data_IF_196269090899
#
_entry.id   IF_196269090899
#
_cell.length_a   1.000
_cell.length_b   1.000
_cell.length_c   1.000
_cell.angle_alpha   90.00
_cell.angle_beta   90.00
_cell.angle_gamma   90.00
#
_symmetry.space_group_name_H-M   'P 1'
#
loop_
_entity.id
_entity.type
_entity.pdbx_description
1 polymer ?
#
# COMPACT_ATOMS: atom_id res chain seq x y z
N UNK A 1 -17.46 28.58 0.02
CA UNK A 1 -18.08 29.09 1.39
C UNK A 1 -17.17 29.89 1.81
N UNK A 2 -17.24 31.55 1.61
CA UNK A 2 -16.51 32.10 2.20
C UNK A 2 -18.07 32.99 2.95
N UNK A 3 -17.52 32.62 4.50
CA UNK A 3 -18.85 33.37 5.63
C UNK A 3 -17.82 34.56 5.91
N UNK A 4 -18.16 35.82 6.12
CA UNK A 4 -17.21 36.76 6.47
C UNK A 4 -17.29 36.33 7.90
N UNK A 5 -17.10 35.47 8.73
CA UNK A 5 -16.92 35.18 9.95
C UNK A 5 -15.81 34.46 10.59
N UNK A 6 -14.63 35.45 9.96
CA UNK A 6 -13.10 34.24 9.24
C UNK A 6 -12.44 33.98 10.78
N UNK A 7 -13.22 32.87 11.50
CA UNK A 7 -12.54 32.40 12.56
C UNK A 7 -12.54 31.12 12.49
N UNK A 8 -12.65 30.48 11.36
CA UNK A 8 -12.19 28.88 11.33
C UNK A 8 -12.07 28.42 10.10
N UNK A 9 -11.07 28.34 9.46
CA UNK A 9 -10.31 27.88 8.00
C UNK A 9 -10.20 26.27 8.14
N UNK A 10 -10.57 25.81 7.80
CA UNK A 10 -10.38 23.84 7.16
C UNK A 10 -9.24 24.01 6.47
N UNK A 11 -8.28 23.82 6.51
CA UNK A 11 -6.75 23.25 6.16
C UNK A 11 -7.23 21.83 5.29
N UNK A 12 -7.97 21.38 5.60
CA UNK A 12 -8.33 19.86 4.85
C UNK A 12 -9.74 20.07 4.21
N UNK A 13 -10.11 19.64 3.81
CA UNK A 13 -11.80 19.06 2.85
C UNK A 13 -11.64 17.90 2.46
N UNK A 14 -11.98 16.83 2.96
CA UNK A 14 -12.60 15.05 2.11
C UNK A 14 -13.94 15.34 1.70
N UNK A 15 -13.71 14.79 0.13
CA UNK A 15 -15.29 14.66 -1.00
C UNK A 15 -15.17 13.19 -1.16
N UNK A 16 -16.61 12.28 -0.69
CA UNK A 16 -16.32 10.75 -0.68
C UNK A 16 -17.93 10.87 -1.47
N UNK A 17 -17.39 10.52 -2.55
CA UNK A 17 -18.09 9.75 -3.82
C UNK A 17 -18.81 8.41 -3.23
N UNK A 18 -19.61 8.03 -2.50
CA UNK A 18 -20.63 7.19 -2.56
C UNK A 18 -21.25 6.42 -3.15
N UNK A 19 -21.00 5.23 -4.10
CA UNK A 19 -22.05 4.31 -5.22
C UNK A 19 -22.12 3.01 -4.66
N UNK A 20 -23.17 2.56 -5.21
CA UNK A 20 -23.13 1.00 -5.17
C UNK A 20 -22.87 0.48 -6.65
N UNK A 21 -22.51 1.13 -7.43
CA UNK A 21 -21.86 0.59 -8.37
C UNK A 21 -20.36 0.51 -8.50
N UNK A 22 -20.09 -0.61 -9.68
CA UNK A 22 -18.47 -1.17 -9.52
C UNK A 22 -17.69 0.56 -10.85
N UNK A 23 -16.68 1.28 -10.17
CA UNK A 23 -16.15 2.19 -11.01
C UNK A 23 -15.39 1.22 -12.31
N UNK A 24 -16.03 1.08 -13.20
CA UNK A 24 -15.38 0.38 -14.66
C UNK A 24 -15.25 1.96 -15.38
N UNK A 25 -13.31 1.65 -15.18
CA UNK A 25 -12.57 2.33 -16.05
C UNK A 25 -13.13 1.54 -17.55
N UNK A 26 -14.05 2.19 -18.66
CA UNK A 26 -13.84 1.64 -19.69
C UNK A 26 -12.99 2.10 -20.35
N UNK A 27 -11.15 1.05 -21.00
CA UNK A 27 -10.75 1.49 -21.70
C UNK A 27 -11.13 1.43 -23.23
N UNK A 28 -11.87 2.33 -23.95
CA UNK A 28 -11.69 1.89 -25.58
C UNK A 28 -13.26 2.34 -25.76
N UNK A 29 -14.44 2.95 -25.03
CA UNK A 29 -15.47 3.56 -25.55
C UNK A 29 -15.01 4.62 -25.95
N UNK A 30 -15.87 4.90 -26.72
CA UNK A 30 -16.53 6.26 -27.59
C UNK A 30 -16.55 7.29 -26.55
N UNK A 31 -16.16 8.65 -27.01
CA UNK A 31 -16.08 9.65 -25.75
C UNK A 31 -18.16 9.86 -25.46
N UNK A 32 -18.14 9.48 -24.82
CA UNK A 32 -19.84 9.50 -24.06
C UNK A 32 -19.80 11.26 -23.29
N UNK A 33 -20.81 11.88 -23.90
CA UNK A 33 -20.67 13.27 -23.45
C UNK A 33 -20.31 14.14 -22.08
N UNK A 34 -21.30 13.05 -21.74
CA UNK A 34 -21.57 13.03 -19.82
C UNK A 34 -20.18 11.99 -18.72
N UNK A 35 -19.44 11.58 -19.31
CA UNK A 35 -18.77 11.20 -17.98
C UNK A 35 -18.32 11.57 -16.99
N UNK A 36 -18.74 12.05 -15.93
CA UNK A 36 -18.19 12.55 -14.71
C UNK A 36 -17.05 11.83 -14.54
N UNK A 37 -15.82 12.45 -14.67
CA UNK A 37 -14.31 11.85 -14.42
C UNK A 37 -14.12 12.21 -12.92
N UNK A 38 -14.23 11.27 -11.95
CA UNK A 38 -14.35 11.03 -10.42
C UNK A 38 -13.25 10.50 -9.99
N UNK A 39 -11.49 10.69 -9.92
CA UNK A 39 -10.59 9.48 -9.45
C UNK A 39 -10.53 9.87 -8.15
N UNK A 40 -9.56 9.00 -6.85
CA UNK A 40 -9.28 8.80 -5.76
C UNK A 40 -8.02 9.99 -6.03
N UNK A 41 -7.99 11.32 -5.57
CA UNK A 41 -6.93 12.36 -5.98
C UNK A 41 -6.80 12.97 -4.57
N UNK A 42 -5.63 13.95 -4.75
CA UNK A 42 -5.06 15.09 -3.46
C UNK A 42 -5.32 16.28 -4.39
N UNK A 43 -5.91 17.17 -4.22
CA UNK A 43 -5.28 18.15 -5.00
C UNK A 43 -4.95 19.71 -3.53
N UNK A 44 -4.15 20.31 -3.79
CA UNK A 44 -3.76 21.37 -3.00
C UNK A 44 -3.84 22.62 -3.83
N UNK A 45 -4.93 23.24 -2.78
CA UNK A 45 -5.27 24.77 -3.62
C UNK A 45 -4.29 25.84 -2.81
N UNK A 46 -3.66 26.80 -3.45
CA UNK A 46 -2.32 27.70 -3.51
C UNK A 46 -3.05 28.80 -3.21
N UNK A 47 -3.83 29.76 -2.26
CA UNK A 47 -4.14 31.32 -2.32
C UNK A 47 -2.92 32.13 -1.91
N UNK A 48 -2.11 32.15 -1.81
CA UNK A 48 -0.73 32.71 -1.71
C UNK A 48 -0.55 33.62 -2.59
N UNK A 49 -1.15 33.26 -3.67
CA UNK A 49 -1.16 34.49 -4.74
C UNK A 49 -1.96 35.79 -4.42
N UNK A 50 -2.60 35.98 -3.26
CA UNK A 50 -3.21 37.09 -3.28
C UNK A 50 -2.72 37.70 -2.25
N UNK A 51 -1.34 39.04 -2.08
CA UNK A 51 -0.63 38.94 -0.72
C UNK A 51 -1.23 39.87 0.36
N UNK A 52 -2.78 39.91 0.17
CA UNK A 52 -3.47 41.10 0.93
C UNK A 52 -4.41 40.31 2.76
N UNK A 53 -4.26 38.40 2.07
CA UNK A 53 -4.39 37.72 3.60
C UNK A 53 -4.15 36.52 3.54
N UNK A 54 -3.47 36.53 4.77
CA UNK A 54 -2.70 34.67 5.17
C UNK A 54 -3.56 34.04 4.65
N UNK A 55 -4.21 33.35 3.99
CA UNK A 55 -5.06 32.42 3.80
C UNK A 55 -4.01 31.19 3.59
N UNK A 56 -3.86 29.86 4.69
CA UNK A 56 -3.75 28.68 4.19
C UNK A 56 -3.87 28.08 3.12
N UNK A 57 -3.02 27.19 2.72
CA UNK A 57 -3.14 26.20 1.21
C UNK A 57 -4.48 25.69 1.90
N UNK A 58 -5.55 25.23 1.11
CA UNK A 58 -6.26 24.29 1.66
C UNK A 58 -6.41 23.05 0.49
N UNK A 59 -5.91 21.40 1.46
CA UNK A 59 -5.90 20.80 0.67
C UNK A 59 -7.50 19.94 0.61
N UNK A 60 -7.85 19.16 -1.08
CA UNK A 60 -9.00 18.75 -1.35
C UNK A 60 -8.48 17.32 -1.19
N UNK A 61 -8.88 16.55 -0.79
CA UNK A 61 -8.55 14.65 -0.80
C UNK A 61 -10.57 14.43 -1.62
N UNK A 62 -10.44 13.69 -2.51
CA UNK A 62 -11.18 12.96 -3.23
C UNK A 62 -11.29 11.87 -3.06
N UNK A 63 -11.98 10.98 -2.63
CA UNK A 63 -12.45 9.01 -2.06
C UNK A 63 -13.67 8.82 -3.09
N UNK A 64 -13.20 7.32 -3.83
CA UNK A 64 -14.39 7.04 -4.33
C UNK A 64 -14.72 6.03 -3.24
N UNK A 65 -16.08 5.89 -2.56
CA UNK A 65 -16.53 4.52 -2.29
C UNK A 65 -17.28 3.64 -2.77
N UNK A 66 -17.03 2.80 -3.58
CA UNK A 66 -17.79 1.91 -4.70
C UNK A 66 -18.34 0.33 -4.21
N UNK A 67 -18.87 -0.20 -5.08
CA UNK A 67 -19.49 -1.55 -4.28
C UNK A 67 -18.17 -2.39 -4.07
N UNK A 68 -17.18 -2.11 -5.01
CA UNK A 68 -15.42 -3.04 -4.98
C UNK A 68 -15.15 -2.83 -3.55
N UNK A 69 -14.78 -1.16 -3.36
CA UNK A 69 -14.40 -0.92 -2.00
C UNK A 69 -15.14 -1.93 -0.83
N UNK A 70 -16.18 -1.42 -0.94
CA UNK A 70 -17.58 -2.23 0.15
C UNK A 70 -17.07 -3.59 0.21
N UNK A 71 -17.30 -3.96 -0.56
CA UNK A 71 -17.09 -5.95 -0.49
C UNK A 71 -15.95 -6.17 -0.66
N UNK A 72 -14.88 -5.39 -0.56
CA UNK A 72 -13.34 -5.66 0.14
C UNK A 72 -12.85 -5.64 1.54
N UNK A 73 -13.59 -4.54 2.08
CA UNK A 73 -13.98 -4.47 3.50
C UNK A 73 -14.72 -5.30 4.37
N UNK A 74 -16.07 -5.97 3.68
CA UNK A 74 -16.84 -6.83 4.04
C UNK A 74 -15.82 -8.29 4.14
N UNK A 75 -15.26 -8.78 3.07
CA UNK A 75 -14.45 -9.68 2.85
C UNK A 75 -13.53 -9.42 4.47
N UNK A 76 -12.63 -8.06 4.31
CA UNK A 76 -11.27 -8.18 5.20
C UNK A 76 -12.02 -8.54 6.41
N UNK A 77 -13.22 -7.68 7.60
CA UNK A 77 -14.01 -7.91 8.16
C UNK A 77 -14.34 -9.77 8.44
N UNK A 78 -14.94 -10.70 7.67
CA UNK A 78 -15.85 -11.50 7.37
C UNK A 78 -15.33 -13.39 7.47
N UNK A 79 -13.48 -13.37 7.28
CA UNK A 79 -12.80 -13.91 7.20
C UNK A 79 -11.49 -13.69 7.30
N UNK A 80 -11.85 -13.98 8.81
CA UNK A 80 -9.92 -14.20 9.28
C UNK A 80 -9.53 -14.88 9.34
N UNK A 81 -9.18 -15.68 8.00
CA UNK A 81 -8.39 -17.00 8.08
C UNK A 81 -6.83 -16.60 7.62
N UNK A 82 -6.30 -16.44 9.01
CA UNK A 82 -4.44 -16.14 9.27
C UNK A 82 -4.16 -16.68 8.06
N UNK A 83 -3.41 -15.79 7.44
CA UNK A 83 -2.56 -15.75 6.00
C UNK A 83 -1.67 -16.50 6.26
N UNK A 84 -1.21 -17.57 5.66
CA UNK A 84 0.01 -18.38 6.02
C UNK A 84 0.63 -18.69 4.63
N UNK A 85 2.31 -17.95 5.05
CA UNK A 85 3.24 -17.55 3.57
C UNK A 85 3.97 -18.58 4.16
N UNK A 86 3.96 -20.09 3.16
CA UNK A 86 5.01 -21.11 3.35
C UNK A 86 6.49 -20.65 2.14
N UNK A 87 7.16 -19.85 2.67
CA UNK A 87 8.52 -19.57 1.67
C UNK A 87 9.09 -20.78 1.06
N UNK A 88 9.58 -21.51 1.74
CA UNK A 88 10.17 -23.18 0.97
C UNK A 88 9.35 -23.44 -0.03
N UNK A 89 8.34 -24.06 0.58
CA UNK A 89 7.05 -24.63 -0.20
C UNK A 89 6.64 -23.89 -2.01
N UNK A 90 6.12 -22.23 -1.45
CA UNK A 90 5.82 -21.58 -2.02
C UNK A 90 7.14 -21.18 -2.91
N UNK A 91 8.19 -20.74 -2.91
CA UNK A 91 9.49 -19.81 -3.45
C UNK A 91 10.35 -20.75 -3.66
N UNK A 92 10.38 -22.32 -3.18
CA UNK A 92 11.63 -23.13 -2.79
C UNK A 92 13.07 -22.88 -2.12
N UNK A 93 12.94 -21.79 -1.40
CA UNK A 93 13.65 -21.25 -0.38
C UNK A 93 13.35 -20.70 0.59
N UNK A 94 13.86 -20.96 2.24
CA UNK A 94 13.42 -20.15 3.22
C UNK A 94 14.08 -18.58 3.56
N UNK A 95 13.50 -18.06 4.24
CA UNK A 95 14.41 -16.70 3.81
C UNK A 95 15.74 -16.61 5.14
N UNK A 96 16.75 -16.26 4.86
CA UNK A 96 17.71 -15.94 5.30
C UNK A 96 17.54 -14.92 6.88
N UNK A 97 17.77 -14.98 7.87
CA UNK A 97 17.67 -13.88 8.35
C UNK A 97 18.50 -13.76 9.51
N UNK A 98 18.55 -12.26 10.50
CA UNK A 98 19.53 -11.96 11.28
C UNK A 98 18.17 -11.87 12.34
N UNK A 99 18.50 -12.38 13.70
CA UNK A 99 17.74 -12.09 14.80
C UNK A 99 18.15 -10.12 15.61
N UNK A 100 16.93 -9.53 15.44
CA UNK A 100 17.28 -8.43 15.73
C UNK A 100 16.99 -7.95 17.40
N UNK A 101 16.02 -8.52 17.69
CA UNK A 101 15.12 -8.39 18.73
C UNK A 101 15.01 -10.10 19.57
N UNK A 102 15.19 -9.87 20.76
CA UNK A 102 14.60 -11.17 21.04
C UNK A 102 13.66 -10.69 22.96
N UNK A 103 12.43 -10.54 22.99
CA UNK A 103 11.98 -9.92 24.00
C UNK A 103 10.81 -10.98 24.58
N UNK A 104 10.06 -10.96 25.58
CA UNK A 104 9.15 -11.48 26.62
C UNK A 104 8.25 -11.83 25.67
N UNK A 105 7.76 -10.77 25.19
CA UNK A 105 6.19 -10.83 24.17
C UNK A 105 6.40 -10.49 22.69
N UNK A 106 7.85 -10.48 21.77
CA UNK A 106 7.74 -10.36 20.66
C UNK A 106 9.69 -11.13 20.30
N UNK A 107 9.17 -11.52 19.36
CA UNK A 107 10.82 -11.62 18.48
C UNK A 107 10.63 -10.90 16.85
N UNK A 108 12.03 -10.02 16.46
CA UNK A 108 12.23 -9.58 15.05
C UNK A 108 13.27 -10.07 14.78
N UNK A 109 13.35 -10.15 13.32
CA UNK A 109 14.36 -10.70 12.63
C UNK A 109 14.24 -9.71 11.58
N UNK A 110 15.87 -9.61 11.09
CA UNK A 110 15.72 -8.49 9.55
C UNK A 110 16.62 -9.73 8.55
N UNK A 111 15.33 -9.37 7.36
CA UNK A 111 15.96 -10.36 6.17
C UNK A 111 16.05 -9.49 4.76
N UNK A 112 16.45 -10.13 4.35
CA UNK A 112 16.18 -9.29 2.40
C UNK A 112 15.18 -10.69 1.70
N UNK A 113 14.18 -10.13 1.43
CA UNK A 113 12.90 -10.54 0.88
C UNK A 113 12.89 -9.73 -0.75
N UNK A 114 12.96 -11.15 -1.96
CA UNK A 114 13.98 -10.63 -3.18
C UNK A 114 12.30 -9.75 -3.78
N UNK A 115 12.40 -8.57 -4.32
CA UNK A 115 10.83 -8.03 -5.23
C UNK A 115 9.81 -9.43 -5.41
N UNK A 116 10.94 -9.96 -6.69
CA UNK A 116 9.56 -11.32 -7.27
C UNK A 116 8.76 -12.05 -6.15
N UNK A 117 9.33 -12.30 -4.69
CA UNK A 117 8.50 -12.77 -3.54
C UNK A 117 7.29 -11.82 -3.23
N UNK A 118 7.84 -10.47 -3.42
CA UNK A 118 7.16 -9.46 -2.89
C UNK A 118 6.10 -9.48 -3.92
N UNK A 119 5.97 -9.41 -5.20
CA UNK A 119 5.35 -9.27 -5.96
C UNK A 119 4.24 -9.99 -6.55
N UNK A 120 4.61 -11.62 -6.50
CA UNK A 120 3.86 -12.63 -6.32
C UNK A 120 3.01 -12.64 -5.05
N UNK A 121 3.64 -12.42 -3.58
CA UNK A 121 2.46 -12.73 -3.01
C UNK A 121 1.39 -11.55 -2.89
N UNK A 122 1.49 -10.15 -3.13
CA UNK A 122 0.75 -8.77 -4.13
C UNK A 122 -0.49 -9.60 -4.75
N UNK A 123 -0.11 -10.32 -6.07
CA UNK A 123 -0.76 -11.08 -6.46
C UNK A 123 -1.38 -12.13 -6.38
N UNK A 124 -1.25 -12.68 -5.15
CA UNK A 124 -1.85 -13.52 -4.79
C UNK A 124 -2.77 -13.67 -3.71
N UNK A 125 -2.43 -12.37 -2.96
CA UNK A 125 -3.28 -12.43 -1.91
C UNK A 125 -3.43 -10.83 -1.97
N UNK A 126 -2.91 -9.57 -2.53
CA UNK A 126 -3.75 -8.07 -2.86
C UNK A 126 -3.91 -7.64 -0.97
N UNK A 127 -4.86 -7.33 -1.22
CA UNK A 127 -5.54 -6.45 -0.05
C UNK A 127 -5.18 -6.88 1.49
N UNK A 128 -5.35 -8.46 1.57
CA UNK A 128 -5.20 -9.31 2.69
C UNK A 128 -4.04 -9.04 2.99
N UNK A 129 -2.98 -8.38 2.54
CA UNK A 129 -1.66 -8.58 2.53
C UNK A 129 -0.92 -7.43 3.87
N UNK A 130 -2.29 -6.17 3.45
CA UNK A 130 -2.32 -5.01 3.99
C UNK A 130 -3.40 -4.75 4.67
N UNK A 131 -4.07 -5.20 5.15
CA UNK A 131 -5.40 -5.28 6.38
C UNK A 131 -5.28 -4.42 7.44
N UNK A 132 -3.92 -4.87 8.62
CA UNK A 132 -2.95 -4.21 9.30
C UNK A 132 -2.76 -3.11 9.09
N UNK A 133 -2.22 -2.73 7.39
CA UNK A 133 -1.48 -1.63 7.76
C UNK A 133 -3.10 -0.03 7.30
N UNK A 134 -2.97 0.67 8.05
CA UNK A 134 -4.21 1.07 8.25
C UNK A 134 -4.31 2.49 7.43
N UNK A 135 -2.81 2.67 6.71
CA UNK A 135 -2.48 4.09 5.78
C UNK A 135 -2.60 3.35 4.33
N UNK A 136 -2.96 2.21 4.17
CA UNK A 136 -3.10 1.19 2.98
C UNK A 136 -4.23 1.61 2.47
N UNK A 137 -5.25 1.26 3.01
CA UNK A 137 -6.71 1.34 2.59
C UNK A 137 -7.21 2.65 1.88
N UNK A 138 -6.34 3.88 1.47
CA UNK A 138 -6.76 4.74 0.65
C UNK A 138 -5.83 5.62 -0.07
N UNK A 139 -5.08 4.53 -0.35
CA UNK A 139 -3.56 5.79 -1.07
C UNK A 139 -2.64 4.43 -2.41
N UNK A 140 -3.53 3.25 -2.44
CA UNK A 140 -2.81 2.55 -3.31
C UNK A 140 -3.26 2.64 -4.80
N UNK A 141 -3.97 3.71 -5.49
CA UNK A 141 -4.32 3.76 -6.85
C UNK A 141 -3.26 4.66 -7.76
N UNK A 142 -1.79 4.86 -6.82
CA UNK A 142 -0.50 5.04 -7.40
C UNK A 142 0.35 4.39 -7.72
N UNK A 143 1.10 4.12 -8.54
CA UNK A 143 2.27 3.84 -8.97
C UNK A 143 3.26 4.85 -8.76
N UNK A 144 4.42 4.88 -7.28
CA UNK A 144 4.91 5.94 -6.98
C UNK A 144 5.96 5.45 -7.97
N UNK A 145 5.98 6.97 -8.63
CA UNK A 145 7.09 7.31 -10.06
C UNK A 145 8.60 6.90 -9.34
N UNK A 146 8.92 7.44 -8.49
CA UNK A 146 10.38 7.68 -7.92
C UNK A 146 10.74 6.02 -7.64
N UNK A 147 9.99 5.16 -6.74
CA UNK A 147 9.91 3.78 -6.53
C UNK A 147 10.10 2.83 -8.14
N UNK A 148 9.45 3.01 -8.54
CA UNK A 148 8.93 3.06 -10.24
C UNK A 148 10.59 3.17 -11.31
N UNK A 149 10.86 4.48 -11.17
CA UNK A 149 12.35 4.85 -12.19
C UNK A 149 13.51 3.93 -11.39
N UNK A 150 13.08 3.76 -9.83
CA UNK A 150 14.38 2.88 -9.47
C UNK A 150 14.74 1.61 -9.97
N UNK A 151 13.31 0.96 -9.63
CA UNK A 151 13.15 -0.33 -10.18
C UNK A 151 13.61 -0.52 -11.65
N UNK A 152 13.30 0.50 -12.57
CA UNK A 152 13.59 0.45 -14.03
C UNK A 152 14.94 0.70 -14.66
N UNK A 153 15.84 1.51 -14.03
CA UNK A 153 17.18 2.34 -14.14
C UNK A 153 18.25 1.76 -13.39
N UNK A 154 18.18 2.02 -11.87
CA UNK A 154 18.84 1.41 -11.24
C UNK A 154 18.54 0.03 -9.95
N UNK A 155 18.21 -0.87 -10.44
CA UNK A 155 17.16 -2.09 -9.30
C UNK A 155 18.20 -2.22 -8.41
N UNK A 156 19.90 -2.20 -8.58
CA UNK A 156 20.53 -1.90 -7.76
C UNK A 156 21.11 -1.38 -6.40
N UNK A 157 20.49 0.05 -6.66
CA UNK A 157 20.22 0.83 -5.74
C UNK A 157 18.79 1.03 -4.91
N UNK A 158 18.04 0.09 -5.14
CA UNK A 158 16.53 0.14 -4.84
C UNK A 158 16.76 -0.24 -2.91
N UNK A 159 17.60 -1.47 -2.63
CA UNK A 159 17.66 -1.53 -1.04
C UNK A 159 17.94 0.02 -0.27
N UNK A 160 19.02 0.27 -1.10
CA UNK A 160 19.82 2.08 -0.25
C UNK A 160 17.91 2.97 -0.44
N UNK A 161 17.35 2.98 -1.52
CA UNK A 161 16.86 4.33 -1.67
C UNK A 161 15.39 3.70 -1.13
N UNK A 162 15.25 2.71 -0.70
CA UNK A 162 13.51 2.54 0.44
C UNK A 162 13.84 2.07 1.14
N UNK A 163 12.88 2.73 2.24
CA UNK A 163 13.08 2.68 3.87
C UNK A 163 12.71 0.97 3.96
N UNK A 164 12.41 -0.18 3.17
CA UNK A 164 12.10 -1.82 3.77
C UNK A 164 10.76 -1.50 3.65
N UNK A 165 10.50 -2.76 4.52
CA UNK A 165 9.17 -3.34 4.90
C UNK A 165 9.27 -3.71 5.98
N UNK A 166 7.74 -3.46 6.76
CA UNK A 166 7.95 -4.22 7.97
C UNK A 166 6.18 -5.16 7.91
N UNK A 167 7.28 -6.27 8.23
CA UNK A 167 6.20 -7.69 8.67
C UNK A 167 5.55 -8.29 9.92
N UNK A 168 4.12 -8.05 10.38
CA UNK A 168 3.95 -9.27 11.23
C UNK A 168 3.70 -10.27 10.80
N UNK A 169 3.54 -11.19 12.14
CA UNK A 169 2.96 -12.44 11.95
C UNK A 169 2.78 -12.78 13.70
N UNK A 170 2.00 -13.99 13.45
CA UNK A 170 1.33 -14.31 15.11
C UNK A 170 2.39 -15.65 15.17
N UNK A 171 2.84 -16.00 14.34
CA UNK A 171 3.87 -17.39 14.39
C UNK A 171 4.32 -17.66 13.37
N UNK A 172 5.64 -18.48 13.04
CA UNK A 172 6.38 -18.78 12.42
C UNK A 172 7.06 -19.89 12.39
N UNK A 173 7.09 -20.90 11.22
CA UNK A 173 8.75 -21.80 11.38
C UNK A 173 9.73 -20.87 11.19
N UNK A 174 10.48 -20.88 12.17
CA UNK A 174 11.48 -20.25 12.46
C UNK A 174 12.97 -20.88 13.08
N UNK A 175 14.11 -21.43 12.23
CA UNK A 175 14.98 -22.61 12.84
C UNK A 175 16.58 -21.79 12.49
N UNK A 176 17.22 -21.74 13.29
CA UNK A 176 18.81 -21.43 13.98
C UNK A 176 19.32 -23.11 12.96
N UNK A 177 19.85 -22.67 11.96
CA UNK A 177 20.99 -23.77 10.81
C UNK A 177 21.98 -23.66 10.94
N UNK A 178 23.36 -24.07 11.26
CA UNK A 178 24.56 -23.47 11.40
C UNK A 178 24.65 -22.02 11.33
N UNK A 179 24.33 -21.90 12.55
CA UNK A 179 24.12 -20.09 12.92
C UNK A 179 23.84 -19.27 12.18
N UNK A 180 22.85 -19.60 11.28
CA UNK A 180 21.52 -18.67 10.72
C UNK A 180 20.21 -18.97 10.80
N UNK A 181 19.40 -17.87 11.23
CA UNK A 181 18.58 -18.05 11.07
C UNK A 181 17.95 -18.37 9.65
N UNK A 182 16.61 -19.37 9.33
CA UNK A 182 15.97 -19.92 8.54
C UNK A 182 14.53 -19.54 8.53
N UNK A 183 14.00 -18.62 8.21
CA UNK A 183 12.30 -18.58 8.45
C UNK A 183 11.77 -19.30 7.09
N UNK A 184 11.21 -20.30 7.46
CA UNK A 184 10.32 -20.80 6.45
C UNK A 184 9.41 -21.09 6.02
N UNK A 185 8.17 -20.69 6.91
CA UNK A 185 6.95 -20.21 7.11
C UNK A 185 6.55 -19.15 8.31
N UNK A 186 5.40 -18.14 7.73
CA UNK A 186 4.97 -17.21 8.52
C UNK A 186 3.03 -16.85 8.59
N UNK A 187 2.57 -17.32 9.69
CA UNK A 187 0.95 -17.68 10.20
C UNK A 187 0.59 -15.82 10.27
N UNK A 188 -0.29 -15.99 10.11
CA UNK A 188 -0.99 -13.82 9.98
C UNK A 188 -0.16 -12.99 9.42
N UNK A 189 0.25 -13.52 8.54
CA UNK A 189 1.38 -12.51 7.74
C UNK A 189 0.62 -10.88 7.11
N UNK A 190 1.17 -9.97 7.62
CA UNK A 190 1.01 -9.01 7.22
C UNK A 190 2.10 -7.72 7.53
N UNK A 191 1.97 -7.25 6.13
CA UNK A 191 2.59 -5.90 5.78
C UNK A 191 1.97 -4.47 6.21
N UNK A 192 2.57 -4.46 7.30
CA UNK A 192 1.98 -2.77 8.15
C UNK A 192 2.71 -1.85 7.94
N UNK A 193 3.97 -1.47 7.62
CA UNK A 193 4.61 -0.26 6.74
C UNK A 193 5.18 -1.29 5.40
N UNK A 194 4.90 0.28 4.40
CA UNK A 194 5.55 -0.26 3.04
C UNK A 194 4.63 -0.87 2.07
N UNK A 195 3.56 -0.38 2.56
CA UNK A 195 2.78 -1.30 1.19
C UNK A 195 2.18 -0.32 0.17
N UNK A 196 3.08 1.04 -0.14
CA UNK A 196 2.83 1.61 -1.66
C UNK A 196 4.21 1.02 -2.18
N UNK A 197 4.81 0.51 -1.52
CA UNK A 197 6.62 -0.01 -2.03
C UNK A 197 5.97 -1.41 -2.50
N UNK A 198 5.21 -2.55 -1.80
CA UNK A 198 4.82 -3.57 -2.34
C UNK A 198 3.63 -3.55 -3.54
N UNK A 199 2.87 -2.43 -3.35
CA UNK A 199 2.33 -2.59 -4.80
C UNK A 199 2.65 -1.53 -6.15
N UNK A 200 3.81 -0.45 -5.69
CA UNK A 200 4.44 -0.14 -7.01
C UNK A 200 5.38 -1.49 -7.44
N UNK A 201 6.16 -2.29 -6.51
CA UNK A 201 6.64 -3.22 -7.31
C UNK A 201 5.79 -4.40 -8.04
N UNK A 202 4.89 -4.76 -7.63
CA UNK A 202 3.99 -5.54 -8.47
C UNK A 202 3.31 -4.36 -10.05
N UNK A 203 2.78 -3.48 -9.77
CA UNK A 203 2.67 -3.29 -11.15
C UNK A 203 3.37 -2.45 -12.14
N UNK A 204 5.03 -2.51 -11.38
CA UNK A 204 6.12 -2.50 -11.99
C UNK A 204 6.40 -3.41 -13.17
N UNK A 205 6.54 -4.54 -12.55
CA UNK A 205 6.57 -5.66 -13.17
C UNK A 205 5.58 -6.09 -13.95
N UNK A 206 4.21 -6.14 -13.59
CA UNK A 206 2.99 -6.59 -14.28
C UNK A 206 3.00 -5.49 -15.85
N UNK A 207 3.45 -4.26 -15.66
CA UNK A 207 3.48 -3.48 -16.72
C UNK A 207 4.79 -4.03 -18.05
N UNK A 208 5.49 -4.93 -17.81
CA UNK A 208 6.12 -5.60 -18.41
C UNK A 208 7.70 -4.99 -18.28
N UNK A 209 8.34 -4.93 -17.05
CA UNK A 209 9.40 -5.19 -16.74
C UNK A 209 9.98 -5.98 -15.60
N UNK A 210 10.45 -7.27 -16.85
CA UNK A 210 11.26 -8.16 -15.82
C UNK A 210 12.00 -8.14 -15.09
#
# INVERSE_FOLDING_TARGET
VSSNDGKEQFDVVEIFLITLTATVSLKGATPQPNKIKFDDEEVTINFSKNRERKIKDLIIKKRIIDINFLYEVLISQGSREALTVDFEKTFGNPLFAIKAADEDYFESFLCVLPASVISRLYKDFSTRLLEKNVRSFLQFKGVNKGIRETIRKEPEKFVAYNNGLTITATNGNIQLESGQYKIKSLTDFQIVNGGQTTATIYFTQKDGFD
#
